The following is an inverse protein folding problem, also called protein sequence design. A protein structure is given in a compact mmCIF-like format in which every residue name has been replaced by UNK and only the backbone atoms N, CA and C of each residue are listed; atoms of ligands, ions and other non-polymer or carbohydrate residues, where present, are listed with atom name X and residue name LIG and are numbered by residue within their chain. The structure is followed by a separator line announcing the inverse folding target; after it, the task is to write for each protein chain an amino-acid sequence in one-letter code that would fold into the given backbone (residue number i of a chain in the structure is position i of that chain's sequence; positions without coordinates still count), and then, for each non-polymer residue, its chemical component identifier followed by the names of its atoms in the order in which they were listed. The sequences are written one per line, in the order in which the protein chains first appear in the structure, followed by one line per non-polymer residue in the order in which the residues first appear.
data_IF_839439942875
#
_entry.id   IF_839439942875
#
_cell.length_a   1.000
_cell.length_b   1.000
_cell.length_c   1.000
_cell.angle_alpha   90.00
_cell.angle_beta   90.00
_cell.angle_gamma   90.00
#
_symmetry.space_group_name_H-M   'P 1'
#
loop_
_entity.id
_entity.type
_entity.pdbx_description
1 polymer ?
#
# COMPACT_ATOMS: atom_id res chain seq x y z
N UNK A 1 -15.16 -10.06 -1.15
CA UNK A 1 -14.01 -10.46 -1.87
C UNK A 1 -12.99 -9.11 -2.27
N UNK A 2 -11.95 -9.49 -1.74
CA UNK A 2 -11.31 -8.61 -1.67
C UNK A 2 -10.64 -8.03 -2.66
N UNK A 3 -11.13 -6.60 -3.07
CA UNK A 3 -10.74 -5.70 -4.53
C UNK A 3 -9.67 -5.09 -4.66
N UNK A 4 -9.41 -4.66 -6.02
CA UNK A 4 -7.97 -3.65 -5.72
C UNK A 4 -8.17 -2.37 -4.98
N UNK A 5 -9.89 -1.98 -5.60
CA UNK A 5 -9.93 -0.54 -5.15
C UNK A 5 -9.69 -0.75 -2.88
N UNK A 6 -10.49 -1.75 -2.44
CA UNK A 6 -10.01 -1.83 -0.97
C UNK A 6 -8.60 -1.93 -0.85
N UNK A 7 -7.85 -2.22 -1.52
CA UNK A 7 -6.68 -2.02 -1.16
C UNK A 7 -5.92 -0.61 -2.16
N UNK A 8 -6.17 -0.10 -2.69
CA UNK A 8 -5.84 1.40 -2.98
C UNK A 8 -6.23 2.24 -1.94
N UNK A 9 -7.77 2.03 -1.18
CA UNK A 9 -8.63 2.98 -0.20
C UNK A 9 -7.56 2.45 1.16
N UNK A 10 -7.12 1.33 1.46
CA UNK A 10 -5.93 1.37 2.85
C UNK A 10 -4.91 2.02 2.46
N UNK A 11 -3.79 1.72 1.67
CA UNK A 11 -2.61 2.35 1.50
C UNK A 11 -3.12 4.25 1.27
N UNK A 12 -3.82 4.91 0.86
CA UNK A 12 -4.29 6.12 0.47
C UNK A 12 -4.56 6.42 2.03
N UNK A 13 -5.64 5.82 2.87
CA UNK A 13 -5.42 6.44 4.09
C UNK A 13 -4.23 6.74 4.82
N UNK A 14 -3.79 4.83 4.84
CA UNK A 14 -1.93 4.83 5.51
C UNK A 14 -1.53 6.28 5.38
N UNK A 15 -1.20 6.60 3.92
CA UNK A 15 -0.44 7.67 3.67
C UNK A 15 -0.56 9.05 4.19
N UNK A 16 -2.00 9.14 4.55
CA UNK A 16 -2.52 10.68 4.39
C UNK A 16 -2.48 10.12 6.24
N UNK A 17 -2.77 9.32 6.68
CA UNK A 17 -2.61 9.20 8.22
C UNK A 17 -0.66 9.50 8.89
N UNK A 18 -0.01 9.16 8.22
CA UNK A 18 1.32 9.44 7.94
C UNK A 18 1.78 10.65 7.85
N UNK A 19 1.41 10.96 6.44
CA UNK A 19 1.79 12.46 5.87
C UNK A 19 2.72 12.02 4.89
N UNK A 20 2.99 10.81 4.55
CA UNK A 20 3.73 10.33 3.22
C UNK A 20 3.20 10.07 2.05
N UNK A 21 4.24 10.65 0.80
CA UNK A 21 3.52 10.62 -0.58
C UNK A 21 3.36 8.90 -0.86
N UNK A 22 2.56 8.77 -1.53
CA UNK A 22 1.69 6.79 -2.49
C UNK A 22 3.02 6.49 -2.82
N UNK A 23 3.86 7.24 -3.55
CA UNK A 23 5.27 7.29 -4.25
C UNK A 23 6.33 6.36 -3.14
N UNK A 24 6.28 7.23 -2.19
CA UNK A 24 7.29 7.13 -1.36
C UNK A 24 6.48 5.43 -0.74
N UNK A 25 5.51 4.86 -0.40
CA UNK A 25 5.00 3.64 0.34
C UNK A 25 4.82 2.62 -0.52
N UNK A 26 4.96 2.86 -2.27
CA UNK A 26 5.08 2.10 -2.91
C UNK A 26 6.37 1.68 -3.49
N UNK A 27 7.69 2.26 -3.12
CA UNK A 27 9.04 2.26 -2.95
C UNK A 27 9.30 1.13 -2.09
N UNK A 28 8.81 1.89 -0.75
CA UNK A 28 9.08 0.75 0.94
C UNK A 28 8.35 -0.41 0.55
N UNK A 29 7.22 -0.97 -0.08
CA UNK A 29 6.35 -1.99 0.17
C UNK A 29 7.09 -2.93 -1.08
N UNK A 30 7.28 -2.63 -2.16
CA UNK A 30 7.94 -3.34 -2.98
C UNK A 30 9.15 -2.22 -4.40
N UNK A 31 9.79 -1.87 -3.61
CA UNK A 31 10.37 -0.97 -4.89
C UNK A 31 9.64 -0.16 -5.89
N UNK A 32 8.33 -0.10 -5.99
CA UNK A 32 7.51 0.54 -7.36
C UNK A 32 7.22 1.45 -6.77
N UNK A 33 7.67 2.86 -6.86
CA UNK A 33 6.69 4.14 -6.88
C UNK A 33 5.51 4.43 -7.74
N UNK A 34 4.88 3.79 -8.47
CA UNK A 34 4.07 3.73 -9.74
C UNK A 34 2.80 2.17 -9.13
N UNK A 35 3.15 1.54 -8.25
CA UNK A 35 2.31 0.40 -7.72
C UNK A 35 1.03 1.20 -7.69
N UNK A 36 0.35 2.25 -7.18
CA UNK A 36 -1.03 2.68 -7.04
C UNK A 36 -1.32 3.20 -8.49
N UNK A 37 -0.45 3.24 -9.31
CA UNK A 37 -1.09 3.95 -10.42
C UNK A 37 -1.29 2.38 -11.59
N UNK A 38 -0.24 1.27 -11.46
CA UNK A 38 -0.68 -0.49 -11.47
C UNK A 38 -2.43 -0.43 -11.23
N UNK A 39 -2.22 -0.62 -10.10
CA UNK A 39 -3.67 -1.04 -9.46
C UNK A 39 -4.49 -0.19 -9.65
N UNK A 40 -4.39 1.59 -9.95
CA UNK A 40 -6.64 1.88 -10.52
C UNK A 40 -6.08 1.59 -12.02
N UNK A 41 -4.88 1.36 -12.68
CA UNK A 41 -5.21 0.86 -14.33
C UNK A 41 -5.98 -0.72 -14.08
N UNK A 42 -5.98 -1.24 -12.96
CA UNK A 42 -6.52 -2.63 -13.05
C UNK A 42 -6.00 -3.76 -13.50
N UNK A 43 -4.65 -3.67 -13.18
CA UNK A 43 -3.49 -4.81 -12.89
C UNK A 43 -4.06 -5.34 -11.55
N UNK A 44 -3.60 -7.06 -12.33
CA UNK A 44 -3.69 -7.95 -10.91
C UNK A 44 -1.98 -7.33 -11.04
N UNK A 45 -2.28 -8.25 -9.32
CA UNK A 45 -0.80 -8.11 -8.96
C UNK A 45 -0.62 -9.90 -7.94
N UNK A 46 0.68 -10.30 -7.72
CA UNK A 46 1.15 -11.29 -6.93
C UNK A 46 0.89 -11.29 -5.56
N UNK A 47 0.72 -12.71 -5.12
CA UNK A 47 0.07 -12.59 -4.19
C UNK A 47 1.08 -12.14 -3.07
N UNK A 48 2.93 -12.48 -3.51
CA UNK A 48 3.78 -11.70 -2.72
C UNK A 48 3.89 -10.04 -2.51
N UNK A 49 3.47 -9.42 -3.51
CA UNK A 49 2.83 -7.95 -3.65
C UNK A 49 2.17 -7.79 -2.70
N UNK A 50 1.21 -8.29 -2.63
CA UNK A 50 -0.54 -8.29 -1.64
C UNK A 50 0.79 -8.17 -0.40
N UNK A 51 1.22 -9.48 0.05
CA UNK A 51 1.64 -10.04 1.38
C UNK A 51 2.59 -8.52 1.92
N UNK A 52 3.71 -7.81 0.91
CA UNK A 52 4.61 -7.05 1.22
C UNK A 52 3.86 -5.53 1.68
N UNK A 53 2.38 -5.13 0.78
CA UNK A 53 1.87 -4.31 1.39
C UNK A 53 1.12 -4.48 2.34
N UNK A 54 0.57 -5.62 2.60
CA UNK A 54 -0.12 -5.94 3.88
C UNK A 54 0.92 -5.83 5.19
N UNK A 55 2.20 -6.16 5.15
CA UNK A 55 3.48 -5.78 6.19
C UNK A 55 3.46 -4.53 6.68
N UNK A 56 3.62 -3.50 5.00
CA UNK A 56 4.32 -2.26 5.81
C UNK A 56 2.51 -1.75 6.13
N UNK A 57 1.38 -1.95 5.78
CA UNK A 57 0.28 -1.51 6.92
C UNK A 57 0.44 -1.67 7.89
N UNK A 58 0.58 -3.15 8.22
CA UNK A 58 0.57 -3.67 9.81
C UNK A 58 1.95 -3.50 10.23
N UNK A 59 2.72 -3.25 9.97
CA UNK A 59 4.03 -2.77 10.54
C UNK A 59 4.06 -1.10 11.10
N UNK A 60 3.30 -0.34 10.28
CA UNK A 60 3.03 1.21 10.71
C UNK A 60 1.98 1.44 11.62
N UNK A 61 1.09 0.52 11.78
CA UNK A 61 0.26 0.61 12.88
C UNK A 61 0.52 0.45 14.09
N UNK A 62 1.84 -0.46 14.13
CA UNK A 62 2.00 -0.95 15.70
C UNK A 62 3.50 0.30 15.75
N UNK A 63 4.11 0.98 15.09
CA UNK A 63 4.74 2.49 15.03
C UNK A 63 4.17 3.30 15.88
N UNK A 64 2.52 3.39 15.80
CA UNK A 64 1.77 5.16 16.18
C UNK A 64 0.87 4.21 17.32
N UNK A 65 0.89 3.29 17.98
CA UNK A 65 0.50 2.59 19.26
C UNK A 65 1.59 2.55 19.92
N UNK A 66 3.00 2.84 20.03
CA UNK A 66 4.04 2.72 20.91
C UNK A 66 4.58 4.52 21.27
#
# INVERSE_FOLDING_TARGET
MITVQSIIDSIEAHCHARGIAETTFGKRAVNDGKLLARLRAGKSISIDTYNRIQEVLQSDTREAAE
#
